data_IF_184757079013
#
_entry.id   IF_184757079013
#
_cell.length_a   1.000
_cell.length_b   1.000
_cell.length_c   1.000
_cell.angle_alpha   90.00
_cell.angle_beta   90.00
_cell.angle_gamma   90.00
#
_symmetry.space_group_name_H-M   'P 1'
#
loop_
_entity.id
_entity.type
_entity.pdbx_description
1 polymer ?
#
# COMPACT_ATOMS: atom_id res chain seq x y z
N UNK A 1 -5.60 7.25 24.00
CA UNK A 1 -5.89 6.56 22.89
C UNK A 1 -6.85 5.86 23.58
N UNK A 2 -8.15 5.69 22.87
CA UNK A 2 -9.40 4.87 23.16
C UNK A 2 -9.26 3.71 22.69
N UNK A 3 -9.68 2.36 22.68
CA UNK A 3 -9.69 1.46 22.12
C UNK A 3 -10.58 1.04 21.52
N UNK A 4 -10.58 0.79 20.37
CA UNK A 4 -11.79 0.52 19.47
C UNK A 4 -12.06 -0.69 19.37
N UNK A 5 -13.23 -1.55 19.58
CA UNK A 5 -13.24 -2.44 19.30
C UNK A 5 -13.52 -3.34 17.49
N UNK A 6 -13.99 -2.23 16.73
CA UNK A 6 -14.48 -1.83 15.19
C UNK A 6 -12.89 -1.46 14.61
N UNK A 7 -12.46 -1.11 15.08
CA UNK A 7 -10.91 -0.24 14.52
C UNK A 7 -9.38 -1.92 14.36
N UNK A 8 -9.39 -2.31 13.63
CA UNK A 8 -8.47 -2.88 13.65
C UNK A 8 -6.98 -2.80 13.73
N UNK A 9 -6.55 -1.22 13.31
CA UNK A 9 -5.17 -0.54 13.57
C UNK A 9 -5.42 0.66 14.47
N UNK A 10 -5.32 0.92 15.68
CA UNK A 10 -5.27 1.86 17.25
C UNK A 10 -3.83 1.40 17.91
N UNK A 11 -3.39 2.62 18.43
CA UNK A 11 -1.91 2.66 19.08
C UNK A 11 -2.07 2.10 20.32
N UNK A 12 -3.02 1.01 20.44
CA UNK A 12 -3.15 -0.36 21.60
C UNK A 12 -2.58 -1.22 20.68
N UNK A 13 -3.14 -1.47 19.77
CA UNK A 13 -2.84 -3.00 18.88
C UNK A 13 -1.72 -2.78 18.39
N UNK A 14 -1.12 -1.65 17.56
CA UNK A 14 0.09 -1.61 17.02
C UNK A 14 0.75 -1.52 18.07
N UNK A 15 0.89 -1.19 19.71
CA UNK A 15 2.00 -1.82 20.98
C UNK A 15 1.64 -3.28 20.67
N UNK A 16 0.70 -4.13 21.09
CA UNK A 16 0.03 -5.28 21.48
C UNK A 16 1.11 -6.08 20.32
N UNK A 17 0.83 -5.72 18.82
CA UNK A 17 1.25 -6.21 17.67
C UNK A 17 3.01 -5.66 17.40
N UNK A 18 3.16 -5.29 18.19
CA UNK A 18 4.63 -4.48 18.31
C UNK A 18 5.02 -4.16 16.94
N UNK A 19 4.20 -3.54 16.42
CA UNK A 19 4.56 -2.89 15.00
C UNK A 19 5.00 -1.38 15.16
N UNK A 20 6.07 -1.13 14.40
CA UNK A 20 6.95 0.22 14.68
C UNK A 20 6.27 1.43 14.10
N UNK A 21 5.89 0.90 12.50
CA UNK A 21 5.24 2.16 11.59
C UNK A 21 3.95 1.06 11.01
N UNK A 22 2.94 2.18 10.18
CA UNK A 22 1.63 2.18 9.93
C UNK A 22 1.97 2.96 8.18
N UNK A 23 0.86 2.42 7.52
CA UNK A 23 0.47 3.57 7.04
C UNK A 23 -0.88 4.38 6.83
N UNK A 24 -1.34 5.26 6.85
CA UNK A 24 -2.94 5.51 7.06
C UNK A 24 -3.26 6.27 5.59
N UNK A 25 -4.43 6.20 5.18
CA UNK A 25 -4.15 6.42 3.70
C UNK A 25 -5.89 7.55 3.70
N UNK A 26 -5.81 8.23 2.84
CA UNK A 26 -6.70 8.43 2.35
C UNK A 26 -7.70 8.07 1.29
N UNK A 27 -8.35 7.13 1.31
CA UNK A 27 -9.68 6.11 0.76
C UNK A 27 -10.33 7.12 0.01
N UNK A 28 -10.73 6.98 -1.05
CA UNK A 28 -11.34 7.60 -2.18
C UNK A 28 -12.41 6.51 -3.17
N UNK A 29 -13.21 6.36 -2.61
CA UNK A 29 -14.39 5.10 -3.49
C UNK A 29 -14.39 5.85 -4.91
N UNK A 30 -14.46 5.06 -6.21
CA UNK A 30 -14.50 5.67 -7.37
C UNK A 30 -16.33 5.78 -7.32
N UNK A 31 -16.15 7.68 -8.41
CA UNK A 31 -17.61 7.68 -8.00
C UNK A 31 -17.45 7.96 -9.67
N UNK A 32 -18.19 9.37 -10.28
CA UNK A 32 -18.42 10.33 -11.04
C UNK A 32 -16.78 10.80 -11.37
N UNK A 33 -16.77 11.14 -12.87
CA UNK A 33 -16.02 12.28 -13.23
C UNK A 33 -16.59 13.12 -13.87
N UNK A 34 -17.03 13.76 -13.02
CA UNK A 34 -17.76 15.40 -13.28
C UNK A 34 -16.70 16.36 -12.93
N UNK A 35 -17.24 17.64 -12.41
CA UNK A 35 -15.74 18.85 -12.48
C UNK A 35 -16.01 18.44 -10.72
N UNK A 36 -17.69 18.38 -10.39
CA UNK A 36 -18.24 18.82 -9.19
C UNK A 36 -17.42 17.52 -8.03
N UNK A 37 -18.27 16.43 -8.84
CA UNK A 37 -17.41 14.98 -8.47
C UNK A 37 -16.19 15.20 -8.31
N UNK A 38 -15.17 15.24 -8.90
CA UNK A 38 -13.59 15.32 -8.41
C UNK A 38 -13.26 16.48 -7.76
N UNK A 39 -13.68 17.86 -7.66
CA UNK A 39 -13.39 18.75 -6.77
C UNK A 39 -13.81 18.22 -5.28
N UNK A 40 -14.97 17.53 -5.15
CA UNK A 40 -15.25 17.02 -3.94
C UNK A 40 -14.57 15.42 -3.45
N UNK A 41 -13.70 15.40 -4.15
CA UNK A 41 -13.13 14.12 -3.98
C UNK A 41 -11.49 14.67 -3.84
N UNK A 42 -11.02 15.48 -4.15
CA UNK A 42 -9.69 16.38 -3.58
C UNK A 42 -9.96 16.45 -2.41
N UNK A 43 -11.18 17.65 -2.01
CA UNK A 43 -11.49 17.92 -1.21
C UNK A 43 -11.85 17.02 0.16
N UNK A 44 -12.38 15.94 0.07
CA UNK A 44 -12.67 14.38 1.00
C UNK A 44 -11.11 14.28 1.20
N UNK A 45 -10.24 14.15 0.04
CA UNK A 45 -8.49 13.47 0.41
C UNK A 45 -8.48 14.53 1.63
N UNK A 46 -7.87 15.72 1.11
CA UNK A 46 -7.82 16.83 2.14
C UNK A 46 -8.59 16.87 3.61
N UNK A 47 -8.95 16.38 3.76
CA UNK A 47 -10.12 16.33 5.13
C UNK A 47 -9.71 15.11 5.72
N UNK A 48 -9.44 14.16 4.70
CA UNK A 48 -8.81 12.89 5.34
C UNK A 48 -7.88 12.68 6.03
N UNK A 49 -6.59 13.51 5.22
CA UNK A 49 -5.13 13.71 5.51
C UNK A 49 -5.81 15.08 7.01
N UNK A 50 -5.87 15.93 6.87
CA UNK A 50 -6.38 16.82 8.24
C UNK A 50 -6.68 16.09 9.44
N UNK A 51 -7.86 14.81 9.32
CA UNK A 51 -8.23 14.43 10.60
C UNK A 51 -7.20 13.24 11.14
N UNK A 52 -6.32 12.69 9.94
CA UNK A 52 -4.97 11.43 10.25
C UNK A 52 -4.09 12.66 10.98
N UNK A 53 -3.54 14.03 10.43
CA UNK A 53 -2.61 15.04 10.89
C UNK A 53 -3.27 15.06 12.52
N UNK A 54 -4.45 15.28 12.60
CA UNK A 54 -4.75 15.74 14.22
C UNK A 54 -5.21 14.90 14.84
N UNK A 55 -5.17 14.08 14.51
CA UNK A 55 -5.09 12.69 15.75
C UNK A 55 -4.19 12.32 15.73
N UNK A 56 -2.87 12.35 14.86
CA UNK A 56 -1.73 12.19 15.26
C UNK A 56 -1.27 13.10 16.63
N UNK A 57 -1.30 14.52 16.60
CA UNK A 57 -1.39 15.78 16.87
C UNK A 57 -1.22 15.54 18.25
N UNK A 58 -2.44 15.42 18.49
CA UNK A 58 -3.61 14.56 19.86
C UNK A 58 -2.64 13.58 20.75
N UNK A 59 -1.93 12.81 19.75
CA UNK A 59 -1.58 11.88 20.67
C UNK A 59 0.65 11.76 20.36
N UNK A 60 0.72 13.09 20.04
CA UNK A 60 2.60 13.44 19.72
C UNK A 60 3.36 12.89 20.79
N UNK A 61 3.21 12.40 22.00
CA UNK A 61 3.79 11.73 22.63
C UNK A 61 4.25 10.45 22.26
N UNK A 62 3.08 9.88 22.07
CA UNK A 62 3.21 7.99 21.71
C UNK A 62 3.42 8.01 20.11
N UNK A 63 2.76 8.65 18.60
CA UNK A 63 3.26 8.77 17.95
C UNK A 63 3.28 10.06 17.11
N UNK A 64 3.96 9.68 15.73
CA UNK A 64 4.54 11.16 14.56
C UNK A 64 4.32 10.40 13.69
N UNK A 65 4.40 11.49 12.84
CA UNK A 65 4.49 11.62 11.08
C UNK A 65 5.79 11.29 10.63
N UNK A 66 5.72 9.91 9.66
CA UNK A 66 7.13 10.11 9.19
C UNK A 66 6.63 10.23 8.04
N UNK A 67 8.11 11.05 7.44
CA UNK A 67 8.11 11.62 5.59
C UNK A 67 9.11 10.71 5.25
N UNK A 68 10.65 10.29 5.53
CA UNK A 68 11.34 9.61 5.51
C UNK A 68 11.70 8.00 5.93
N UNK A 69 12.71 7.36 5.22
CA UNK A 69 12.96 6.24 5.82
C UNK A 69 13.62 6.32 7.33
N UNK A 70 14.25 7.67 7.18
CA UNK A 70 15.31 8.52 8.28
C UNK A 70 14.23 8.70 9.49
N UNK A 71 13.19 9.38 9.41
CA UNK A 71 12.27 9.85 10.07
C UNK A 71 12.03 8.29 11.20
N UNK A 72 11.59 7.02 10.16
CA UNK A 72 11.03 5.64 11.18
C UNK A 72 12.26 5.56 12.16
N UNK A 73 13.58 5.51 11.30
CA UNK A 73 14.30 5.15 12.57
C UNK A 73 14.54 5.90 14.19
N UNK A 74 14.56 7.71 13.68
CA UNK A 74 14.69 8.43 14.64
C UNK A 74 13.19 8.06 15.78
N UNK A 75 12.08 8.13 15.17
CA UNK A 75 11.03 7.56 16.02
C UNK A 75 11.10 6.79 16.49
N UNK A 76 11.60 5.63 16.22
CA UNK A 76 11.61 4.58 16.56
C UNK A 76 13.19 4.45 17.86
N UNK A 77 13.90 5.16 17.51
CA UNK A 77 14.80 5.38 18.41
C UNK A 77 14.50 6.10 19.65
N UNK A 78 13.44 7.40 19.84
CA UNK A 78 12.73 7.58 20.61
C UNK A 78 11.12 7.18 21.30
N UNK A 79 11.55 5.83 20.98
CA UNK A 79 10.24 5.13 21.29
C UNK A 79 8.91 5.52 20.73
N UNK A 80 8.65 6.09 19.67
CA UNK A 80 7.23 6.72 19.76
C UNK A 80 6.71 5.72 18.14
N UNK A 81 5.91 5.51 18.03
CA UNK A 81 5.41 5.38 16.64
C UNK A 81 5.21 5.77 15.80
N UNK A 82 4.97 5.35 14.15
CA UNK A 82 5.06 6.29 12.72
C UNK A 82 4.13 6.02 12.23
N UNK A 83 3.55 6.93 11.71
CA UNK A 83 2.51 7.19 10.71
C UNK A 83 2.66 7.55 9.63
N UNK A 84 2.64 6.91 8.31
CA UNK A 84 3.11 7.45 7.12
C UNK A 84 1.77 7.96 6.53
N UNK A 85 1.54 8.84 5.82
CA UNK A 85 0.72 8.95 4.92
C UNK A 85 0.41 8.73 3.74
N UNK A 86 -0.77 7.67 3.08
CA UNK A 86 -0.88 7.54 1.93
C UNK A 86 -2.06 7.91 0.84
N UNK A 87 -2.68 7.70 -0.16
CA UNK A 87 -4.15 8.09 -0.56
C UNK A 87 -4.00 6.82 -1.40
N UNK A 88 -5.29 5.96 -1.15
CA UNK A 88 -5.88 5.12 -2.20
C UNK A 88 -6.64 5.30 -2.99
N UNK A 89 -6.88 5.37 -4.27
CA UNK A 89 -7.53 5.95 -5.90
C UNK A 89 -6.63 7.56 -6.01
N UNK A 90 -5.63 7.52 -6.89
CA UNK A 90 -5.62 8.58 -7.73
C UNK A 90 -6.58 10.11 -8.32
N UNK A 91 -7.92 9.41 -8.19
CA UNK A 91 -9.00 9.65 -8.06
C UNK A 91 -9.18 11.42 -7.29
N UNK A 92 -8.16 11.63 -5.93
CA UNK A 92 -8.31 12.62 -5.29
C UNK A 92 -7.81 13.79 -5.66
N UNK A 93 -6.71 13.53 -6.98
CA UNK A 93 -6.06 14.80 -7.67
C UNK A 93 -7.44 15.23 -8.77
N UNK A 94 -8.04 14.69 -8.58
CA UNK A 94 -8.96 15.49 -9.80
C UNK A 94 -8.52 15.06 -11.18
N UNK A 95 -8.49 16.23 -12.11
CA UNK A 95 -7.34 16.73 -13.11
C UNK A 95 -6.60 17.87 -13.12
N UNK A 96 -6.33 17.91 -12.18
CA UNK A 96 -4.95 19.28 -11.53
C UNK A 96 -3.96 18.05 -10.85
N UNK A 97 -3.08 18.14 -11.79
CA UNK A 97 -1.60 17.37 -11.90
C UNK A 97 -0.93 18.32 -10.72
N UNK A 98 -1.00 19.58 -10.11
CA UNK A 98 -0.60 20.15 -9.32
C UNK A 98 -0.49 19.66 -7.86
N UNK A 99 -1.72 18.78 -7.67
CA UNK A 99 -2.05 18.16 -6.80
C UNK A 99 -1.25 17.06 -6.50
N UNK A 100 -0.59 16.32 -7.29
CA UNK A 100 0.74 15.34 -6.99
C UNK A 100 2.02 16.08 -6.11
N UNK A 101 2.24 17.34 -6.30
CA UNK A 101 3.23 17.85 -5.85
C UNK A 101 2.38 18.52 -4.02
N UNK A 102 1.70 18.54 -4.35
CA UNK A 102 0.34 19.52 -2.93
C UNK A 102 0.91 18.74 -1.58
N UNK A 103 0.40 16.88 -2.41
CA UNK A 103 -0.13 16.21 -1.70
C UNK A 103 1.33 15.65 -1.25
N UNK A 104 2.63 15.36 -2.21
CA UNK A 104 3.86 15.01 -1.98
C UNK A 104 4.01 16.09 -0.29
N UNK A 105 3.88 17.42 -0.86
CA UNK A 105 4.40 18.60 0.27
C UNK A 105 4.02 18.33 1.59
N UNK A 106 2.47 17.57 1.86
CA UNK A 106 2.16 17.36 3.00
C UNK A 106 2.38 15.82 3.50
N UNK A 107 2.96 15.33 2.82
CA UNK A 107 4.13 13.78 3.46
C UNK A 107 3.44 12.62 2.99
N UNK A 108 2.58 12.82 1.74
CA UNK A 108 2.26 11.53 1.34
C UNK A 108 3.55 10.84 0.70
N UNK A 109 3.69 9.35 0.66
CA UNK A 109 4.83 8.91 0.49
C UNK A 109 4.23 7.93 -0.52
N UNK A 110 3.10 7.17 -0.97
CA UNK A 110 2.97 6.79 -2.37
C UNK A 110 1.22 7.47 -2.53
N UNK A 111 0.54 6.82 -3.81
CA UNK A 111 -0.59 7.39 -4.31
C UNK A 111 -0.85 5.79 -5.53
N UNK A 112 -2.01 5.26 -4.66
CA UNK A 112 -2.57 4.40 -5.49
C UNK A 112 -3.42 4.72 -6.97
N UNK A 113 -2.77 4.24 -8.13
CA UNK A 113 -3.03 4.73 -9.30
C UNK A 113 -5.09 5.13 -9.70
N UNK A 114 -5.40 3.76 -9.02
CA UNK A 114 -7.06 3.87 -9.17
C UNK A 114 -7.34 2.96 -7.90
N UNK A 115 -8.83 3.08 -7.81
CA UNK A 115 -9.52 1.78 -6.69
C UNK A 115 -10.41 1.03 -7.44
N UNK A 116 -11.61 0.51 -7.38
CA UNK A 116 -12.34 -0.63 -8.16
C UNK A 116 -13.06 0.51 -8.66
N UNK A 117 -12.84 0.37 -10.29
CA UNK A 117 -13.04 1.20 -11.77
C UNK A 117 -11.84 2.40 -11.54
N UNK A 118 -12.31 2.55 -13.48
CA UNK A 118 -11.74 2.95 -14.06
C UNK A 118 -11.71 4.80 -13.71
N UNK A 119 -10.93 5.57 -13.82
CA UNK A 119 -10.61 6.80 -13.44
C UNK A 119 -9.90 7.51 -14.48
N UNK A 120 -9.37 8.63 -14.24
CA UNK A 120 -8.91 9.55 -15.43
C UNK A 120 -7.46 9.07 -15.68
N UNK A 121 -6.51 8.34 -14.45
CA UNK A 121 -4.93 7.85 -14.47
C UNK A 121 -5.36 6.85 -15.47
N UNK A 122 -6.15 5.79 -14.93
CA UNK A 122 -5.81 4.75 -15.39
C UNK A 122 -7.24 3.35 -15.26
N UNK A 123 -7.27 2.12 -16.13
CA UNK A 123 -7.88 1.03 -15.87
C UNK A 123 -7.78 0.55 -14.59
N UNK A 124 -8.72 0.14 -14.14
CA UNK A 124 -8.41 -1.19 -12.62
C UNK A 124 -8.30 -1.99 -12.62
N UNK A 125 -8.55 -2.82 -12.29
CA UNK A 125 -8.57 -4.58 -12.44
C UNK A 125 -9.80 -5.34 -11.95
N UNK A 126 -11.00 -4.31 -11.59
CA UNK A 126 -12.15 -4.39 -11.51
C UNK A 126 -13.25 -3.23 -12.39
N UNK A 127 -14.20 -3.56 -12.99
CA UNK A 127 -15.11 -2.85 -13.93
C UNK A 127 -14.76 -2.08 -15.00
N UNK A 128 -13.48 -2.58 -15.59
CA UNK A 128 -12.71 -2.38 -16.84
C UNK A 128 -12.90 -3.74 -17.95
N UNK A 129 -14.38 -3.32 -18.45
CA UNK A 129 -14.63 -4.12 -19.63
C UNK A 129 -14.14 -3.87 -21.00
N UNK A 130 -13.75 -2.33 -21.03
CA UNK A 130 -13.01 -1.92 -22.36
C UNK A 130 -11.54 -2.33 -22.04
N UNK A 131 -10.85 -2.66 -20.89
CA UNK A 131 -9.35 -3.53 -21.52
C UNK A 131 -8.63 -2.26 -21.01
N UNK A 132 -8.99 -1.06 -20.31
CA UNK A 132 -8.14 0.30 -20.51
C UNK A 132 -6.77 0.17 -19.65
N UNK A 133 -5.41 0.73 -20.21
CA UNK A 133 -5.15 0.50 -19.59
C UNK A 133 -3.99 2.43 -18.72
N UNK A 134 -2.86 2.82 -18.94
CA UNK A 134 -2.95 4.36 -18.25
C UNK A 134 -3.05 5.07 -19.78
N UNK A 135 -3.75 6.03 -19.09
CA UNK A 135 -3.97 7.07 -19.97
C UNK A 135 -3.17 8.33 -20.40
N UNK A 136 -3.34 9.54 -21.38
CA UNK A 136 -2.32 10.49 -21.30
C UNK A 136 -1.87 10.89 -19.93
N UNK A 137 -2.99 11.46 -19.20
CA UNK A 137 -3.29 12.03 -18.18
C UNK A 137 -2.14 11.10 -17.04
N UNK A 138 -2.86 9.84 -17.31
CA UNK A 138 -2.14 8.96 -16.04
C UNK A 138 -0.70 9.04 -16.03
N UNK A 139 0.27 9.36 -18.08
CA UNK A 139 1.48 9.38 -17.98
C UNK A 139 2.16 10.64 -16.85
N UNK A 140 1.11 11.18 -17.23
CA UNK A 140 2.01 12.82 -16.73
C UNK A 140 1.93 12.91 -14.94
N UNK A 141 1.11 12.31 -14.71
CA UNK A 141 0.61 11.72 -13.25
C UNK A 141 1.98 10.88 -13.20
N UNK A 142 2.01 10.06 -13.26
CA UNK A 142 3.31 9.45 -13.25
C UNK A 142 4.90 9.73 -13.10
N UNK A 143 4.45 10.05 -14.14
CA UNK A 143 5.99 11.15 -14.48
C UNK A 143 6.19 12.67 -13.53
N UNK A 144 5.07 13.17 -12.99
CA UNK A 144 5.05 13.90 -11.92
C UNK A 144 5.42 13.30 -10.58
N UNK A 145 4.43 12.46 -10.07
CA UNK A 145 5.25 11.29 -8.66
C UNK A 145 6.46 10.84 -8.78
N UNK A 146 6.82 10.59 -10.05
CA UNK A 146 8.40 10.45 -9.95
C UNK A 146 9.03 11.55 -9.58
N UNK A 147 8.96 12.80 -10.20
CA UNK A 147 9.49 14.03 -10.07
C UNK A 147 9.74 14.59 -8.40
N UNK A 148 8.56 14.35 -8.01
CA UNK A 148 8.12 14.85 -6.56
C UNK A 148 8.66 13.72 -5.39
N UNK A 149 9.23 12.53 -6.15
CA UNK A 149 9.81 11.41 -4.95
C UNK A 149 8.36 11.12 -3.97
N UNK A 150 7.26 10.67 -4.79
CA UNK A 150 5.79 10.10 -4.74
C UNK A 150 6.24 8.46 -5.27
N UNK A 151 6.19 7.42 -4.37
CA UNK A 151 6.02 6.19 -4.85
C UNK A 151 4.52 5.88 -5.83
N UNK A 152 4.58 5.11 -6.74
CA UNK A 152 3.75 4.68 -7.58
C UNK A 152 2.87 3.61 -7.13
N UNK A 153 1.96 3.44 -6.34
CA UNK A 153 1.21 1.95 -6.35
C UNK A 153 0.60 1.95 -7.21
N UNK A 154 0.42 0.24 -7.61
CA UNK A 154 -0.39 -0.57 -8.28
C UNK A 154 -1.31 -1.41 -8.07
N UNK A 155 -1.46 -1.47 -6.44
CA UNK A 155 -2.58 -1.96 -6.67
C UNK A 155 -3.81 -1.44 -7.05
N UNK A 156 -4.55 -2.66 -7.56
CA UNK A 156 -5.92 -2.10 -7.76
C UNK A 156 -5.97 -2.36 -9.31
N UNK A 157 -4.67 -1.65 -10.00
CA UNK A 157 -4.70 -1.53 -11.30
C UNK A 157 -4.89 -2.94 -12.21
N UNK A 158 -5.64 -2.45 -12.86
CA UNK A 158 -5.34 -3.16 -14.54
C UNK A 158 -4.33 -3.95 -14.55
N UNK A 159 -3.90 -5.35 -15.66
CA UNK A 159 -3.12 -5.80 -15.66
C UNK A 159 -2.67 -5.09 -17.07
N UNK A 160 -3.09 -4.38 -17.82
CA UNK A 160 -2.60 -3.64 -19.11
C UNK A 160 -1.92 -1.88 -18.19
N UNK A 161 -2.58 -1.36 -17.05
CA UNK A 161 -2.19 -0.55 -16.45
C UNK A 161 -1.21 -0.97 -16.01
N UNK A 162 -0.89 -2.05 -15.21
CA UNK A 162 0.19 -2.64 -14.47
C UNK A 162 1.41 -2.16 -15.23
N UNK A 163 1.27 -2.97 -16.34
CA UNK A 163 2.70 -2.66 -17.43
C UNK A 163 3.03 -1.42 -18.04
N UNK A 164 2.03 -0.85 -18.05
CA UNK A 164 2.09 0.75 -18.83
C UNK A 164 2.83 1.70 -17.35
N UNK A 165 2.37 1.61 -16.45
CA UNK A 165 2.47 2.05 -15.26
C UNK A 165 4.10 1.49 -15.09
N UNK A 166 4.53 0.27 -14.89
CA UNK A 166 5.83 -0.39 -14.86
C UNK A 166 6.84 0.29 -15.94
N UNK A 167 6.05 0.29 -17.24
CA UNK A 167 6.82 0.81 -18.38
C UNK A 167 7.21 2.74 -18.32
N UNK A 168 6.49 3.27 -17.76
CA UNK A 168 6.16 5.13 -18.05
C UNK A 168 7.70 5.23 -16.59
N UNK A 169 7.44 4.32 -15.31
CA UNK A 169 7.90 4.46 -14.28
C UNK A 169 9.06 4.52 -14.61
N UNK A 170 10.30 5.53 -14.23
CA UNK A 170 11.62 6.39 -14.24
C UNK A 170 12.25 5.20 -12.66
N UNK A 171 11.20 5.24 -11.78
CA UNK A 171 11.59 4.79 -10.80
C UNK A 171 10.93 3.29 -10.02
N UNK A 172 11.43 2.57 -9.01
CA UNK A 172 10.77 1.51 -8.41
C UNK A 172 8.99 1.89 -8.35
N UNK A 173 8.40 1.09 -8.70
CA UNK A 173 7.05 0.68 -8.00
C UNK A 173 6.64 -0.07 -7.06
N UNK A 174 5.07 0.39 -6.22
CA UNK A 174 5.33 -0.62 -5.58
C UNK A 174 3.49 -1.23 -5.56
N UNK A 175 2.91 -2.31 -5.02
CA UNK A 175 1.88 -3.72 -5.21
C UNK A 175 1.45 -3.26 -3.54
N UNK A 176 1.38 -2.31 -3.08
CA UNK A 176 0.64 -2.01 -1.44
C UNK A 176 0.06 -3.38 -1.13
N UNK A 177 -0.91 -3.85 -1.68
CA UNK A 177 -1.88 -4.84 -1.26
C UNK A 177 -2.15 -5.72 -2.26
N UNK A 178 -1.26 -6.47 -2.92
CA UNK A 178 -1.65 -7.59 -3.75
C UNK A 178 -1.50 -8.64 -3.59
N UNK A 179 -1.93 -10.16 -3.90
CA UNK A 179 -1.39 -11.58 -3.27
C UNK A 179 -1.14 -12.22 -4.82
N UNK A 180 -0.79 -13.56 -4.64
CA UNK A 180 -0.49 -14.56 -6.08
C UNK A 180 -1.94 -14.64 -6.92
N UNK A 181 -1.89 -14.40 -7.87
CA UNK A 181 -3.01 -15.22 -8.54
C UNK A 181 -3.12 -16.53 -9.26
N UNK A 182 -2.01 -17.02 -9.18
CA UNK A 182 -1.51 -18.68 -9.29
C UNK A 182 -2.14 -19.32 -7.85
N UNK A 183 -2.24 -18.77 -6.74
CA UNK A 183 -3.14 -19.46 -5.46
C UNK A 183 -4.25 -19.09 -5.42
N UNK A 184 -4.75 -18.28 -5.95
CA UNK A 184 -6.27 -17.80 -5.75
C UNK A 184 -6.56 -16.62 -6.77
N UNK A 185 -7.02 -17.22 -7.88
CA UNK A 185 -7.56 -16.98 -9.34
C UNK A 185 -8.16 -15.24 -9.09
N UNK A 186 -8.21 -13.97 -8.37
CA UNK A 186 -8.61 -12.71 -8.37
C UNK A 186 -7.79 -12.14 -8.78
N UNK A 187 -8.97 -10.77 -9.87
CA UNK A 187 -8.11 -9.90 -10.16
C UNK A 187 -7.36 -8.98 -9.85
N UNK A 188 -7.45 -8.74 -8.66
CA UNK A 188 -6.81 -7.76 -7.10
C UNK A 188 -5.19 -8.59 -7.13
N UNK A 189 -5.18 -10.13 -7.29
CA UNK A 189 -3.94 -10.66 -7.08
C UNK A 189 -3.19 -10.50 -8.51
N UNK A 190 -1.86 -10.58 -8.41
CA UNK A 190 -0.69 -10.71 -9.63
C UNK A 190 -0.51 -11.81 -9.88
N UNK A 191 -0.66 -11.50 -11.57
CA UNK A 191 0.47 -13.03 -12.21
C UNK A 191 1.76 -13.32 -11.36
N UNK A 192 2.37 -14.54 -11.63
CA UNK A 192 4.14 -14.71 -11.72
C UNK A 192 4.88 -13.81 -12.81
N UNK A 193 4.15 -13.29 -13.98
CA UNK A 193 4.61 -12.60 -14.49
C UNK A 193 4.55 -11.24 -14.44
N UNK A 194 3.75 -10.74 -14.06
CA UNK A 194 3.95 -9.12 -13.26
C UNK A 194 4.59 -9.09 -12.24
N UNK A 195 4.62 -10.21 -11.20
CA UNK A 195 6.06 -10.66 -10.41
C UNK A 195 7.05 -10.43 -10.29
N UNK A 196 7.53 -11.17 -11.27
CA UNK A 196 8.78 -10.93 -11.97
C UNK A 196 8.74 -9.74 -13.01
N UNK A 197 8.07 -9.19 -13.40
CA UNK A 197 8.46 -8.17 -14.04
C UNK A 197 8.70 -6.73 -13.14
N UNK A 198 7.73 -6.79 -11.96
CA UNK A 198 7.78 -5.98 -11.10
C UNK A 198 9.52 -5.87 -10.15
N UNK A 199 9.81 -7.12 -9.72
CA UNK A 199 11.11 -7.47 -9.09
C UNK A 199 12.34 -7.46 -10.13
N UNK A 200 12.41 -7.54 -11.81
CA UNK A 200 13.00 -6.97 -12.26
C UNK A 200 13.11 -5.58 -12.41
N UNK A 201 12.32 -4.72 -11.95
CA UNK A 201 12.33 -2.97 -11.99
C UNK A 201 12.59 -2.54 -10.54
N UNK A 202 13.32 -3.49 -9.29
CA UNK A 202 13.50 -3.14 -7.93
C UNK A 202 11.90 -2.89 -7.02
N UNK A 203 11.22 -3.03 -7.68
CA UNK A 203 9.70 -2.78 -6.69
C UNK A 203 9.83 -4.13 -6.10
N UNK A 204 8.33 -4.13 -4.92
CA UNK A 204 7.57 -4.35 -3.98
C UNK A 204 6.48 -5.03 -4.42
N UNK A 205 5.76 -6.26 -3.87
CA UNK A 205 4.35 -6.38 -3.84
C UNK A 205 4.62 -7.04 -2.80
N UNK A 206 3.04 -6.55 -1.61
CA UNK A 206 3.07 -6.58 -0.54
C UNK A 206 1.85 -7.85 -0.25
N UNK A 207 1.68 -8.95 0.74
CA UNK A 207 0.70 -9.69 0.60
C UNK A 207 -0.69 -8.93 1.44
N UNK A 208 -1.43 -9.09 0.32
CA UNK A 208 -2.82 -8.53 1.44
C UNK A 208 -3.69 -9.23 2.05
N UNK A 209 -4.30 -9.04 3.10
CA UNK A 209 -4.91 -9.79 3.85
C UNK A 209 -5.97 -9.95 3.83
N UNK A 210 -7.03 -9.40 2.75
CA UNK A 210 -8.28 -9.62 2.41
C UNK A 210 -8.00 -11.51 2.27
N UNK A 211 -9.39 -12.18 2.97
CA UNK A 211 -9.79 -13.40 2.56
C UNK A 211 -10.04 -13.89 1.72
N UNK A 212 -10.46 -13.24 0.60
CA UNK A 212 -11.04 -13.30 -1.05
C UNK A 212 -9.65 -13.29 -1.64
N UNK A 213 -8.83 -12.89 -1.46
CA UNK A 213 -7.24 -12.75 -2.10
C UNK A 213 -6.40 -13.82 -1.97
N UNK A 214 -6.91 -14.57 -0.74
CA UNK A 214 -6.24 -15.82 -0.16
C UNK A 214 -6.39 -16.84 -0.77
N UNK A 215 -8.13 -16.69 -0.60
CA UNK A 215 -8.97 -18.23 -0.69
C UNK A 215 -10.41 -18.04 -1.51
N UNK A 216 -10.87 -18.45 -3.21
CA UNK A 216 -12.10 -18.69 -3.79
C UNK A 216 -13.16 -18.25 -2.37
N UNK A 217 -12.86 -19.30 -1.43
CA UNK A 217 -14.50 -19.08 -0.55
C UNK A 217 -14.31 -17.89 0.95
N UNK A 218 -13.02 -17.12 0.80
CA UNK A 218 -13.02 -16.07 1.63
C UNK A 218 -12.37 -16.45 3.24
N UNK A 219 -12.66 -17.82 3.43
CA UNK A 219 -12.68 -18.23 4.68
C UNK A 219 -10.69 -18.43 4.63
N UNK A 220 -9.96 -17.96 4.76
CA UNK A 220 -8.12 -17.43 5.09
C UNK A 220 -7.99 -17.67 6.53
N UNK A 221 -6.66 -18.20 6.42
CA UNK A 221 -6.09 -17.84 7.56
C UNK A 221 -4.71 -17.24 7.55
N UNK A 222 -3.97 -17.34 8.32
CA UNK A 222 -2.24 -17.16 8.41
C UNK A 222 -2.14 -18.19 7.69
N UNK A 223 -1.85 -18.92 7.82
CA UNK A 223 -1.28 -19.90 6.85
C UNK A 223 -1.47 -19.95 5.55
N UNK A 224 -2.40 -19.37 4.96
CA UNK A 224 -2.91 -18.95 3.51
C UNK A 224 -2.27 -17.45 3.15
N UNK A 225 -2.03 -16.52 3.96
CA UNK A 225 -0.93 -15.20 3.57
C UNK A 225 0.65 -15.67 3.78
N UNK A 226 0.68 -17.26 4.47
CA UNK A 226 2.47 -17.14 4.71
C UNK A 226 2.16 -17.83 3.01
N UNK A 227 1.47 -18.87 2.49
CA UNK A 227 1.35 -19.49 1.17
C UNK A 227 1.93 -18.58 0.36
N UNK A 228 1.31 -17.57 0.05
CA UNK A 228 0.92 -16.18 -0.55
C UNK A 228 2.55 -16.04 -0.80
N UNK A 229 3.09 -15.44 0.19
CA UNK A 229 3.95 -14.95 0.51
C UNK A 229 5.53 -16.05 0.18
N UNK A 230 5.51 -16.92 0.73
CA UNK A 230 6.03 -18.21 -0.03
C UNK A 230 5.99 -18.07 -1.45
N UNK A 231 5.10 -18.18 -2.15
CA UNK A 231 5.12 -18.05 -3.49
C UNK A 231 5.75 -16.50 -4.12
N UNK A 232 5.28 -15.89 -3.44
CA UNK A 232 5.91 -14.59 -4.36
C UNK A 232 7.23 -14.51 -3.74
N UNK A 233 7.76 -15.04 -2.54
CA UNK A 233 9.15 -14.73 -2.29
C UNK A 233 9.91 -16.17 -3.74
N UNK A 234 9.08 -17.20 -3.56
CA UNK A 234 9.99 -17.83 -4.85
C UNK A 234 10.29 -17.35 -6.25
N UNK A 235 9.08 -16.71 -6.58
CA UNK A 235 9.12 -16.24 -8.15
C UNK A 235 9.86 -14.81 -8.01
N UNK A 236 9.92 -13.36 -7.19
CA UNK A 236 10.55 -12.56 -6.99
C UNK A 236 11.61 -12.41 -6.27
N UNK A 237 11.92 -13.30 -5.32
CA UNK A 237 13.30 -13.09 -4.60
C UNK A 237 12.51 -12.28 -3.53
N UNK A 238 13.32 -12.49 -2.37
CA UNK A 238 13.04 -12.13 -1.14
C UNK A 238 13.13 -10.59 -0.78
N UNK A 239 13.91 -9.94 -1.31
CA UNK A 239 13.82 -8.44 -1.36
C UNK A 239 13.00 -7.42 -2.32
N UNK A 240 12.14 -8.76 -2.69
CA UNK A 240 10.69 -8.08 -3.30
C UNK A 240 9.46 -8.36 -2.96
N UNK A 241 9.57 -8.58 -1.64
CA UNK A 241 8.13 -9.19 -0.90
C UNK A 241 8.27 -8.47 0.39
N UNK A 242 6.99 -8.29 0.83
CA UNK A 242 6.52 -7.37 1.79
C UNK A 242 4.88 -7.70 2.49
N UNK A 243 4.60 -7.11 3.44
CA UNK A 243 2.96 -7.32 3.93
C UNK A 243 2.23 -5.85 3.74
N UNK A 244 1.24 -6.39 3.55
CA UNK A 244 -0.09 -4.97 3.18
C UNK A 244 -0.97 -5.37 3.85
N UNK A 245 -1.24 -5.35 5.03
CA UNK A 245 -2.50 -6.14 5.53
C UNK A 245 -3.94 -6.01 4.93
N UNK A 246 -3.95 -4.40 4.58
CA UNK A 246 -5.39 -3.90 4.52
C UNK A 246 -6.26 -3.77 5.55
N UNK A 247 -5.85 -3.69 6.35
CA UNK A 247 -6.73 -3.48 7.39
C UNK A 247 -7.27 -2.35 7.82
N UNK A 248 -8.69 -2.55 7.98
CA UNK A 248 -9.72 -1.42 7.59
C UNK A 248 -10.36 -0.80 6.28
N UNK A 249 -9.89 -1.83 5.54
CA UNK A 249 -10.21 -1.82 4.11
C UNK A 249 -10.72 -3.35 3.58
N UNK A 250 -11.60 -4.14 4.68
CA UNK A 250 -11.91 -5.62 4.49
C UNK A 250 -10.83 -6.69 4.88
N UNK A 251 -9.60 -6.16 5.17
CA UNK A 251 -8.57 -6.86 5.61
C UNK A 251 -8.91 -7.32 6.87
N UNK A 252 -7.61 -8.51 7.57
CA UNK A 252 -7.93 -9.84 8.54
C UNK A 252 -8.49 -10.96 8.18
N UNK A 253 -7.86 -11.84 9.01
CA UNK A 253 -8.24 -13.21 8.91
C UNK A 253 -7.94 -13.91 10.23
N UNK A 254 -8.28 -15.38 10.28
CA UNK A 254 -7.98 -16.12 11.29
C UNK A 254 -6.55 -16.13 11.90
N UNK A 255 -5.97 -15.85 12.68
CA UNK A 255 -4.31 -15.81 13.29
C UNK A 255 -4.15 -14.49 12.86
N UNK A 256 -4.46 -13.54 12.32
CA UNK A 256 -3.98 -12.60 12.02
C UNK A 256 -5.51 -11.43 11.52
N UNK A 257 -5.82 -10.80 12.87
CA UNK A 257 -7.69 -10.45 12.79
C UNK A 257 -7.03 -9.02 12.95
N UNK A 258 -6.34 -8.35 13.25
CA UNK A 258 -5.63 -6.92 13.56
C UNK A 258 -4.19 -6.59 13.92
N UNK A 259 -4.07 -5.40 13.94
CA UNK A 259 -2.49 -5.37 14.49
C UNK A 259 -2.31 -5.91 15.80
N UNK A 260 -3.05 -5.93 16.29
CA UNK A 260 -2.25 -6.52 17.72
C UNK A 260 -2.06 -8.04 17.30
N UNK A 261 -2.40 -8.64 16.23
CA UNK A 261 -1.69 -10.32 16.06
C UNK A 261 -0.74 -10.34 15.05
N UNK A 262 -0.17 -9.13 14.47
CA UNK A 262 0.62 -9.17 14.04
C UNK A 262 2.07 -10.26 14.33
N UNK A 263 2.19 -9.90 15.44
CA UNK A 263 3.29 -10.92 15.78
C UNK A 263 3.25 -12.43 15.42
N UNK A 264 1.95 -12.84 15.18
CA UNK A 264 1.64 -14.44 14.89
C UNK A 264 2.57 -14.05 13.64
N UNK A 265 2.13 -13.72 12.32
CA UNK A 265 2.77 -13.13 11.07
C UNK A 265 4.69 -13.91 11.45
N UNK A 266 5.25 -12.98 12.54
CA UNK A 266 6.57 -13.21 12.79
C UNK A 266 7.11 -14.44 13.55
N UNK A 267 6.18 -14.99 14.29
CA UNK A 267 6.33 -16.42 14.68
C UNK A 267 6.05 -17.58 13.65
N UNK A 268 4.82 -16.78 12.69
CA UNK A 268 4.95 -17.80 11.32
C UNK A 268 6.37 -17.69 10.29
N UNK A 269 6.65 -16.72 9.81
CA UNK A 269 8.04 -16.75 9.76
C UNK A 269 9.34 -17.39 10.07
N UNK A 270 9.19 -17.26 11.29
CA UNK A 270 10.19 -18.28 12.22
C UNK A 270 10.22 -19.68 12.05
N UNK A 271 8.74 -20.30 12.43
CA UNK A 271 8.61 -21.58 11.69
C UNK A 271 8.60 -21.96 10.24
N UNK A 272 8.45 -20.91 9.17
CA UNK A 272 8.88 -20.95 8.25
C UNK A 272 10.55 -21.45 7.43
N UNK A 273 11.44 -20.85 8.92
CA UNK A 273 12.69 -21.15 8.92
C UNK A 273 12.91 -19.68 7.95
N UNK A 274 12.42 -18.42 8.04
CA UNK A 274 12.94 -17.13 7.59
C UNK A 274 14.06 -16.55 8.44
N UNK A 275 15.38 -16.30 7.97
CA UNK A 275 16.34 -16.12 9.03
C UNK A 275 15.50 -14.41 9.61
N UNK A 276 16.55 -14.00 10.20
CA UNK A 276 16.11 -12.73 11.10
C UNK A 276 16.34 -11.69 9.86
N UNK A 277 17.00 -11.42 9.21
CA UNK A 277 17.46 -11.07 8.21
C UNK A 277 16.46 -11.08 6.67
N UNK A 278 15.76 -11.83 6.52
CA UNK A 278 14.59 -11.84 5.78
C UNK A 278 13.68 -11.54 6.43
N UNK A 279 13.23 -11.53 7.84
CA UNK A 279 12.13 -11.45 8.61
C UNK A 279 12.29 -9.48 8.50
N UNK A 280 13.73 -8.97 8.84
CA UNK A 280 13.50 -7.65 8.70
C UNK A 280 13.33 -7.01 7.37
N UNK A 281 13.63 -7.80 5.71
CA UNK A 281 13.16 -7.43 4.68
C UNK A 281 11.61 -7.16 4.44
N UNK A 282 11.15 -8.23 4.58
CA UNK A 282 9.56 -8.93 4.58
C UNK A 282 8.93 -7.87 5.15
N UNK A 283 9.32 -7.50 6.55
CA UNK A 283 8.21 -6.45 7.96
C UNK A 283 8.64 -5.07 7.11
N UNK A 284 9.59 -4.45 6.43
CA UNK A 284 9.45 -2.92 6.11
C UNK A 284 10.48 -3.08 4.79
N UNK A 285 12.15 -3.53 5.45
CA UNK A 285 13.39 -3.38 4.67
C UNK A 285 12.90 -3.21 2.98
N UNK A 286 12.24 -3.60 2.78
CA UNK A 286 12.11 -3.75 1.00
C UNK A 286 11.35 -2.57 0.88
N UNK A 287 10.15 -2.47 0.76
CA UNK A 287 9.72 -1.06 0.74
C UNK A 287 10.38 0.10 0.83
N UNK A 288 11.33 0.29 1.81
CA UNK A 288 11.72 1.20 2.89
C UNK A 288 12.91 1.52 1.91
N UNK A 289 13.81 0.60 1.30
CA UNK A 289 14.15 0.77 0.27
C UNK A 289 13.64 1.59 -1.20
N UNK A 290 12.43 1.02 -1.51
CA UNK A 290 12.11 1.43 -2.60
C UNK A 290 11.32 3.18 -2.52
N UNK A 291 10.87 3.19 -1.29
CA UNK A 291 10.53 4.77 -0.79
C UNK A 291 11.98 5.37 -1.42
N UNK A 292 13.36 4.88 -0.48
CA UNK A 292 14.39 5.81 -0.22
C UNK A 292 14.94 5.76 -1.98
N UNK A 293 14.89 4.84 -2.56
CA UNK A 293 15.23 4.92 -3.91
C UNK A 293 14.41 6.33 -4.58
N UNK A 294 13.07 5.83 -4.58
CA UNK A 294 12.00 7.34 -5.13
C UNK A 294 12.23 8.25 -4.77
N UNK A 295 12.79 8.71 -3.54
CA UNK A 295 12.27 9.97 -2.64
C UNK A 295 13.97 10.77 -2.85
N UNK A 296 15.19 9.99 -3.52
CA UNK A 296 16.44 10.32 -3.73
C UNK A 296 16.50 10.84 -4.79
N UNK A 297 16.55 12.50 -4.98
CA UNK A 297 16.92 12.94 -6.09
C UNK A 297 17.69 12.75 -6.50
#
# INVERSE_FOLDING_TARGET
>A
ATRDKKILVDLHKITEGHLDATIMVAYLKQLERTDEALSAATAKADRILNEIEEMVAKNCTAVDIAYTPADLCRLKKAGKKAVMLGIENGYAIGKDITNVERFRHRGVVYMTLCHNGNNDICGSARYNEEGLGVSTFGEQVIKEMNRVGMMVDVSHAGEKSFYDALAISGKPIVASHSSARALCDHPRNLTDDQLKALAAKGGVAQVCMYGGFLRKNGEATIKDAIEHLNHMVNVMGIEHVGIGTDFDGDGGITGCASASELINFTRRLLLERYSEENIRLIWGGNFLRVMEEVQRK
#
